data_IF_525745383168
#
_entry.id   IF_525745383168
#
_cell.length_a   1.000
_cell.length_b   1.000
_cell.length_c   1.000
_cell.angle_alpha   90.00
_cell.angle_beta   90.00
_cell.angle_gamma   90.00
#
_symmetry.space_group_name_H-M   'P 1'
#
loop_
_entity.id
_entity.type
_entity.pdbx_description
1 polymer ?
#
# COMPACT_ATOMS: atom_id res chain seq x y z
N UNK A 1 -14.80 12.57 2.24
CA UNK A 1 -14.92 11.36 1.30
C UNK A 1 -13.58 10.89 0.35
N UNK A 2 -12.78 9.63 1.13
CA UNK A 2 -11.96 9.07 0.87
C UNK A 2 -11.45 8.74 -0.70
N UNK A 3 -10.11 9.11 -1.33
CA UNK A 3 -10.22 8.55 -2.80
C UNK A 3 -9.68 7.31 -3.03
N UNK A 4 -9.97 6.56 -2.66
CA UNK A 4 -8.81 5.27 -2.65
C UNK A 4 -9.49 4.16 -3.17
N UNK A 5 -8.65 3.06 -4.04
CA UNK A 5 -9.04 1.94 -4.54
C UNK A 5 -8.28 0.79 -4.25
N UNK A 6 -8.69 -0.10 -4.10
CA UNK A 6 -8.03 -1.39 -3.86
C UNK A 6 -8.42 -2.57 -5.03
N UNK A 7 -7.75 -3.73 -4.97
CA UNK A 7 -8.32 -4.84 -5.97
C UNK A 7 -7.52 -5.83 -5.77
N UNK A 8 -8.31 -6.96 -5.81
CA UNK A 8 -7.43 -8.26 -5.59
C UNK A 8 -7.72 -9.37 -3.98
N UNK A 9 -7.51 -10.14 -3.94
CA UNK A 9 -7.81 -11.28 -2.94
C UNK A 9 -7.54 -10.99 -1.29
N UNK A 10 -6.87 -9.79 -0.80
CA UNK A 10 -6.41 -8.67 -0.03
C UNK A 10 -7.13 -7.44 0.05
N UNK A 11 -8.12 -6.99 -1.12
CA UNK A 11 -8.63 -6.09 -1.32
C UNK A 11 -8.89 -5.28 -0.09
N UNK A 12 -10.11 -6.18 0.87
CA UNK A 12 -11.43 -5.00 2.02
C UNK A 12 -10.05 -5.34 2.87
N UNK A 13 -9.01 -6.08 3.05
CA UNK A 13 -7.93 -5.71 4.70
C UNK A 13 -7.26 -4.45 3.75
N UNK A 14 -6.54 -4.13 2.56
CA UNK A 14 -6.05 -3.23 2.11
C UNK A 14 -6.37 -2.01 2.54
N UNK A 15 -8.07 -2.15 1.96
CA UNK A 15 -9.11 -1.22 2.12
C UNK A 15 -8.73 -0.73 3.48
N UNK A 16 -9.68 -0.95 4.10
CA UNK A 16 -9.60 -0.53 5.76
C UNK A 16 -8.45 -0.21 6.69
N UNK A 17 -7.15 -0.44 5.89
CA UNK A 17 -5.95 -0.42 6.63
C UNK A 17 -5.58 1.05 6.14
N UNK A 18 -5.59 1.45 4.52
CA UNK A 18 -5.64 2.40 3.60
C UNK A 18 -6.32 3.73 4.49
N UNK A 19 -7.74 3.21 4.45
CA UNK A 19 -8.70 4.39 5.35
C UNK A 19 -7.86 5.14 6.67
N UNK A 20 -7.18 4.06 7.19
CA UNK A 20 -6.41 4.43 8.60
C UNK A 20 -5.08 5.18 8.47
N UNK A 21 -4.28 4.71 7.13
CA UNK A 21 -3.02 5.29 7.30
C UNK A 21 -3.03 6.94 6.58
N UNK A 22 -4.01 6.66 5.73
CA UNK A 22 -4.19 7.68 4.63
C UNK A 22 -4.47 8.85 5.12
N UNK A 23 -4.01 9.98 4.41
CA UNK A 23 -4.42 11.57 4.77
C UNK A 23 -4.28 12.44 3.64
N UNK A 24 -5.54 13.09 3.14
CA UNK A 24 -5.40 14.20 2.21
C UNK A 24 -3.63 15.18 2.54
N UNK A 25 -3.26 15.46 1.30
CA UNK A 25 -2.40 16.44 1.18
C UNK A 25 -0.84 15.57 1.58
N UNK A 26 -0.60 14.19 1.95
CA UNK A 26 0.33 13.41 2.16
C UNK A 26 1.91 13.94 0.74
N UNK A 27 2.84 14.50 1.31
CA UNK A 27 3.83 14.00 1.06
C UNK A 27 4.10 12.93 0.16
N UNK A 28 5.27 12.82 -0.72
CA UNK A 28 5.51 11.62 -1.36
C UNK A 28 6.08 10.44 -0.63
N UNK A 29 6.97 10.91 0.54
CA UNK A 29 7.05 9.90 1.22
C UNK A 29 6.47 9.50 2.57
N UNK A 30 5.26 10.36 2.52
CA UNK A 30 4.07 9.86 3.81
C UNK A 30 3.12 9.26 2.69
N UNK A 31 2.91 9.28 1.93
CA UNK A 31 2.27 8.46 0.67
C UNK A 31 2.44 7.03 1.23
N UNK A 32 4.14 7.49 0.87
CA UNK A 32 5.16 5.99 0.29
C UNK A 32 4.86 4.99 1.28
N UNK A 33 5.26 5.69 2.41
CA UNK A 33 4.95 5.12 4.24
C UNK A 33 3.04 4.59 4.17
N UNK A 34 2.44 5.25 4.45
CA UNK A 34 0.88 5.02 4.17
C UNK A 34 0.56 3.57 3.58
N UNK A 35 1.10 3.96 1.97
CA UNK A 35 0.47 2.73 1.34
C UNK A 35 1.74 1.32 1.40
N UNK A 36 2.73 1.18 2.04
CA UNK A 36 3.58 0.68 2.03
C UNK A 36 3.12 -0.03 3.39
N UNK A 37 2.80 0.38 4.75
CA UNK A 37 1.88 -0.61 5.82
C UNK A 37 0.60 -0.97 5.37
N UNK A 38 -0.15 -0.45 4.72
CA UNK A 38 -1.29 -0.37 4.28
C UNK A 38 -1.13 -1.95 3.87
N UNK A 39 0.24 -1.95 2.33
CA UNK A 39 -0.16 -3.90 2.06
C UNK A 39 0.74 -4.29 2.36
N UNK A 40 1.29 -4.18 3.46
CA UNK A 40 2.21 -5.32 4.13
C UNK A 40 1.37 -5.61 5.35
N UNK A 41 0.72 -4.87 6.09
CA UNK A 41 -0.35 -5.54 7.13
C UNK A 41 -1.68 -6.22 6.18
N UNK A 42 -1.99 -5.88 5.14
CA UNK A 42 -3.33 -6.42 4.39
C UNK A 42 -2.83 -7.85 4.04
N UNK A 43 -2.00 -7.58 3.22
CA UNK A 43 -1.25 -9.10 2.57
C UNK A 43 -1.03 -10.22 3.60
N UNK A 44 -0.62 -9.93 4.74
CA UNK A 44 -0.10 -10.74 5.57
C UNK A 44 -1.45 -11.17 6.62
N UNK A 45 -2.66 -10.96 5.92
CA UNK A 45 -3.63 -11.65 6.41
C UNK A 45 -4.82 -12.42 5.28
N UNK A 46 -3.68 -12.09 4.36
CA UNK A 46 -4.61 -12.89 2.86
C UNK A 46 -3.55 -14.57 2.86
N UNK A 47 -4.40 -15.36 2.52
CA UNK A 47 -3.77 -16.52 1.86
C UNK A 47 -2.96 -16.84 0.57
N UNK A 48 -3.71 -15.62 -0.15
CA UNK A 48 -3.96 -15.78 -1.45
C UNK A 48 -2.82 -14.80 -1.64
N UNK A 49 -1.81 -13.95 -1.18
CA UNK A 49 -1.59 -12.49 -1.74
C UNK A 49 -0.70 -12.82 -0.55
N UNK A 50 0.91 -11.75 -0.87
CA UNK A 50 2.04 -11.80 -0.02
C UNK A 50 3.14 -11.83 -0.87
N UNK A 51 4.27 -12.34 -0.40
CA UNK A 51 5.74 -12.37 -1.07
C UNK A 51 6.21 -10.71 -0.87
N UNK A 52 5.81 -9.84 -0.30
CA UNK A 52 6.49 -8.93 -0.70
C UNK A 52 5.44 -7.99 -1.28
N UNK A 53 6.12 -6.64 -1.36
CA UNK A 53 5.20 -5.81 -2.71
C UNK A 53 5.92 -4.91 -3.42
N UNK A 54 5.72 -4.40 -4.62
CA UNK A 54 6.22 -3.17 -4.96
C UNK A 54 5.38 -1.83 -5.12
N UNK A 55 6.31 -0.65 -4.50
CA UNK A 55 5.30 0.39 -4.43
C UNK A 55 6.33 1.17 -5.84
N UNK A 56 4.74 2.26 -6.26
CA UNK A 56 4.80 2.85 -6.92
C UNK A 56 4.82 4.37 -6.97
N UNK A 57 5.36 5.53 -6.32
CA UNK A 57 4.85 6.73 -6.17
C UNK A 57 4.97 7.52 -7.42
N UNK A 58 4.39 7.94 -7.75
CA UNK A 58 4.48 9.05 -9.14
C UNK A 58 4.27 10.30 -8.75
N UNK A 59 4.95 10.96 -9.28
CA UNK A 59 5.51 12.16 -8.69
C UNK A 59 5.16 12.86 -10.46
N UNK A 60 5.18 14.71 -10.74
CA UNK A 60 4.95 14.59 -11.73
C UNK A 60 5.98 14.96 -12.73
N UNK A 61 7.54 15.12 -12.20
CA UNK A 61 9.04 14.99 -12.79
C UNK A 61 9.17 13.46 -12.46
N UNK A 62 8.94 12.43 -11.49
CA UNK A 62 9.97 11.46 -11.67
C UNK A 62 8.94 10.67 -10.87
N UNK A 63 9.34 8.89 -10.97
CA UNK A 63 8.70 7.68 -10.76
C UNK A 63 9.46 7.19 -9.53
N UNK A 64 9.25 7.21 -7.90
CA UNK A 64 9.94 6.46 -7.29
C UNK A 64 9.52 4.76 -7.07
N UNK A 65 10.36 3.90 -7.18
CA UNK A 65 9.97 2.44 -6.81
C UNK A 65 10.56 1.67 -6.05
N UNK A 66 9.82 1.17 -5.18
CA UNK A 66 10.65 0.24 -4.02
C UNK A 66 10.17 -0.95 -3.51
N UNK A 67 10.74 -1.85 -3.95
CA UNK A 67 10.36 -3.75 -3.42
C UNK A 67 10.64 -3.55 -2.10
N UNK A 68 9.60 -3.87 -1.29
CA UNK A 68 9.47 -4.24 0.23
C UNK A 68 9.19 -5.63 0.32
N UNK A 69 10.05 -6.05 1.42
CA UNK A 69 10.49 -7.41 1.95
C UNK A 69 9.08 -7.30 2.96
N UNK A 70 8.21 -8.75 2.49
CA UNK A 70 7.05 -8.84 3.49
C UNK A 70 7.45 -10.12 4.05
N UNK A 71 6.54 -11.05 4.46
CA UNK A 71 6.45 -12.20 4.79
C UNK A 71 7.00 -13.17 3.62
N UNK A 72 7.38 -14.31 3.66
CA UNK A 72 7.62 -15.14 2.86
C UNK A 72 7.01 -16.92 3.61
N UNK A 73 5.83 -16.87 3.81
CA UNK A 73 5.14 -17.60 4.23
C UNK A 73 4.07 -18.04 3.41
#
# INVERSE_FOLDING_TARGET
NVNLATVGTASDYIFGLSELFFKPNMNPDELFEATSQSLLNGVDRDSASGWGAVVYVVEKDKVTVRELKGRQD
#
